data_IF_139460375130
#
_entry.id   IF_139460375130
#
_cell.length_a   1.000
_cell.length_b   1.000
_cell.length_c   1.000
_cell.angle_alpha   90.00
_cell.angle_beta   90.00
_cell.angle_gamma   90.00
#
_symmetry.space_group_name_H-M   'P 1'
#
loop_
_entity.id
_entity.type
_entity.pdbx_description
1 polymer ?
#
# COMPACT_ATOMS: atom_id res chain seq x y z
N UNK A 1 14.85 4.02 19.90
CA UNK A 1 13.62 2.87 20.08
C UNK A 1 13.00 3.82 18.40
N UNK A 2 12.96 3.10 16.93
CA UNK A 2 11.50 3.40 15.99
C UNK A 2 10.24 3.45 16.58
N UNK A 3 9.54 4.29 16.16
CA UNK A 3 7.88 4.74 16.40
C UNK A 3 7.50 3.45 15.32
N UNK A 4 6.83 2.87 16.27
CA UNK A 4 5.76 2.31 15.38
C UNK A 4 5.29 3.18 14.33
N UNK A 5 5.61 3.04 13.17
CA UNK A 5 4.59 3.91 12.06
C UNK A 5 3.53 3.30 11.90
N UNK A 6 3.16 4.00 11.40
CA UNK A 6 1.46 3.28 11.17
C UNK A 6 1.20 3.21 9.67
N UNK A 7 0.86 1.72 9.61
CA UNK A 7 0.98 1.38 8.18
C UNK A 7 -1.14 0.49 7.50
N UNK A 8 -1.15 1.13 6.91
CA UNK A 8 -2.00 0.80 6.06
C UNK A 8 -1.88 -0.09 4.64
N UNK A 9 -2.36 -1.02 4.48
CA UNK A 9 -2.59 -1.83 3.03
C UNK A 9 -3.78 -1.59 2.46
N UNK A 10 -3.60 -1.54 1.25
CA UNK A 10 -5.05 -1.37 0.58
C UNK A 10 -5.13 -3.21 -0.12
N UNK A 11 -5.80 -3.82 -0.17
CA UNK A 11 -5.92 -5.31 0.00
C UNK A 11 -7.02 -5.45 -1.34
N UNK A 12 -7.22 -6.30 -2.58
CA UNK A 12 -8.42 -6.05 -3.35
C UNK A 12 -7.60 -6.76 -4.76
N UNK A 13 -8.69 -7.35 -5.51
CA UNK A 13 -8.17 -7.93 -7.11
C UNK A 13 -7.40 -6.68 -7.71
N UNK A 14 -6.88 -6.95 -8.87
CA UNK A 14 -6.25 -6.03 -9.85
C UNK A 14 -7.36 -5.36 -10.12
N UNK A 15 -7.27 -4.07 -10.46
CA UNK A 15 -8.51 -3.02 -11.12
C UNK A 15 -9.78 -2.90 -10.33
N UNK A 16 -9.89 -3.10 -8.96
CA UNK A 16 -10.70 -2.82 -8.25
C UNK A 16 -10.64 -1.65 -7.76
N UNK A 17 -9.55 -0.45 -7.83
CA UNK A 17 -9.96 0.79 -7.72
C UNK A 17 -8.77 1.36 -7.12
N UNK A 18 -7.75 0.59 -6.08
CA UNK A 18 -6.97 0.33 -5.19
C UNK A 18 -6.27 2.04 -5.68
N UNK A 19 -5.96 2.20 -6.46
CA UNK A 19 -4.61 3.23 -7.13
C UNK A 19 -5.66 4.21 -6.70
N UNK A 20 -6.84 4.41 -7.77
CA UNK A 20 -7.82 5.42 -7.72
C UNK A 20 -8.28 5.86 -6.07
N UNK A 21 -8.67 5.01 -5.17
CA UNK A 21 -8.41 5.30 -3.91
C UNK A 21 -7.53 5.97 -3.11
N UNK A 22 -6.07 5.48 -3.00
CA UNK A 22 -5.36 6.17 -2.73
C UNK A 22 -5.05 7.69 -3.14
N UNK A 23 -5.29 7.48 -4.49
CA UNK A 23 -4.95 9.11 -4.80
C UNK A 23 -6.31 10.11 -4.83
N UNK A 24 -7.13 9.84 -4.08
CA UNK A 24 -8.24 10.49 -3.67
C UNK A 24 -7.72 10.83 -2.02
N UNK A 25 -7.08 9.71 -1.37
CA UNK A 25 -7.60 9.94 -0.01
C UNK A 25 -5.97 10.81 0.53
N UNK A 26 -4.98 10.66 -0.11
CA UNK A 26 -3.81 11.45 -0.29
C UNK A 26 -3.52 13.00 0.00
N UNK A 27 -4.30 13.62 -1.02
CA UNK A 27 -4.72 14.98 -0.74
C UNK A 27 -5.12 15.04 0.74
N UNK A 28 -6.61 14.53 1.13
CA UNK A 28 -6.90 14.41 2.38
C UNK A 28 -6.04 14.89 3.17
N UNK A 29 -5.30 13.78 3.63
CA UNK A 29 -4.40 13.38 4.81
C UNK A 29 -3.14 14.05 4.59
N UNK A 30 -3.30 15.43 3.35
CA UNK A 30 -2.22 15.38 3.37
C UNK A 30 -0.90 16.73 4.26
N UNK A 31 -1.93 17.13 5.72
CA UNK A 31 -1.47 17.99 6.57
C UNK A 31 -0.17 16.73 7.46
N UNK A 32 0.32 15.48 7.25
CA UNK A 32 1.02 14.34 7.46
C UNK A 32 1.84 13.77 6.44
N UNK A 33 3.40 13.41 6.92
CA UNK A 33 4.07 12.87 5.58
C UNK A 33 3.90 11.73 5.56
N UNK A 34 3.59 10.89 4.24
CA UNK A 34 3.38 10.04 3.86
C UNK A 34 4.00 9.28 2.89
N UNK A 35 4.21 8.37 3.08
CA UNK A 35 5.19 6.99 2.31
C UNK A 35 4.22 6.07 1.69
N UNK A 36 4.82 5.63 0.39
CA UNK A 36 3.28 5.08 -0.44
C UNK A 36 4.69 3.39 -0.89
N UNK A 37 3.85 2.71 -0.16
CA UNK A 37 4.77 1.43 -1.27
C UNK A 37 3.50 0.52 -2.49
N UNK A 38 4.26 0.44 -3.32
CA UNK A 38 3.13 -0.45 -4.36
C UNK A 38 4.29 -1.62 -4.83
N UNK A 39 3.40 -2.98 -4.38
CA UNK A 39 4.02 -4.30 -4.13
C UNK A 39 3.59 -4.68 -5.68
N UNK A 40 4.52 -4.77 -6.50
CA UNK A 40 4.90 -5.41 -7.73
C UNK A 40 4.54 -6.62 -7.76
N UNK A 41 3.79 -7.83 -8.30
CA UNK A 41 3.54 -9.36 -7.87
C UNK A 41 4.57 -9.90 -9.23
N UNK A 42 4.36 -9.41 -10.19
CA UNK A 42 5.61 -9.95 -10.66
C UNK A 42 7.16 -9.59 -10.63
N UNK A 43 7.90 -10.88 -10.66
CA UNK A 43 8.63 -11.30 -9.78
C UNK A 43 9.80 -10.24 -11.21
N UNK A 44 9.69 -10.19 -12.75
CA UNK A 44 10.41 -9.27 -13.16
C UNK A 44 9.74 -7.75 -13.10
N UNK A 45 9.84 -6.79 -12.46
CA UNK A 45 9.63 -5.45 -12.46
C UNK A 45 10.95 -4.43 -12.45
N UNK A 46 10.96 -3.56 -13.40
CA UNK A 46 11.98 -2.63 -13.32
C UNK A 46 11.59 -1.29 -13.89
N UNK A 47 12.14 0.03 -12.99
CA UNK A 47 11.85 1.09 -13.54
C UNK A 47 13.07 1.55 -14.24
N UNK A 48 13.76 0.64 -13.94
CA UNK A 48 15.16 1.04 -14.99
C UNK A 48 15.52 0.09 -16.30
N UNK A 49 15.10 0.46 -17.14
CA UNK A 49 15.53 -0.59 -18.59
C UNK A 49 16.76 -0.81 -18.89
N UNK A 50 17.00 -2.15 -19.29
CA UNK A 50 18.67 -2.18 -20.19
C UNK A 50 18.82 -1.36 -20.77
N UNK A 51 18.46 -0.81 -21.50
CA UNK A 51 18.80 0.20 -22.79
C UNK A 51 19.62 1.60 -21.79
N UNK A 52 19.08 2.40 -20.33
CA UNK A 52 19.32 2.79 -20.02
C UNK A 52 20.87 3.24 -19.27
N UNK A 53 22.05 3.92 -19.35
CA UNK A 53 23.13 4.26 -18.64
C UNK A 53 22.79 3.75 -17.53
N UNK A 54 21.83 4.07 -16.62
CA UNK A 54 21.65 3.95 -14.91
C UNK A 54 22.01 2.19 -14.86
N UNK A 55 21.29 1.78 -15.42
CA UNK A 55 21.70 0.11 -15.50
C UNK A 55 23.03 -0.50 -16.07
N UNK A 56 23.50 0.40 -16.95
CA UNK A 56 25.07 -0.27 -17.26
C UNK A 56 26.07 0.09 -16.07
N UNK A 57 25.70 1.24 -15.12
CA UNK A 57 26.20 1.92 -13.81
C UNK A 57 26.02 0.32 -12.66
N UNK A 58 24.76 0.22 -12.39
CA UNK A 58 24.34 -0.87 -11.35
C UNK A 58 24.76 -2.49 -12.07
N UNK A 59 25.12 -2.80 -12.93
CA UNK A 59 25.63 -4.01 -13.54
C UNK A 59 27.26 -3.86 -13.44
N UNK A 60 27.77 -2.71 -13.66
CA UNK A 60 29.25 -2.42 -12.87
C UNK A 60 28.84 -2.45 -11.54
N UNK A 61 28.23 -2.69 -10.80
CA UNK A 61 28.29 -3.09 -9.37
C UNK A 61 28.28 -1.77 -8.43
N UNK A 62 27.38 -0.93 -9.03
CA UNK A 62 27.25 0.20 -8.27
C UNK A 62 25.72 -0.24 -6.97
N UNK A 63 26.08 0.02 -6.00
CA UNK A 63 24.81 -0.50 -4.84
C UNK A 63 23.74 0.60 -5.01
N UNK A 64 23.99 1.63 -4.96
CA UNK A 64 22.92 3.06 -5.31
C UNK A 64 23.37 3.79 -6.70
N UNK A 65 22.19 3.95 -7.24
CA UNK A 65 22.58 4.49 -8.46
C UNK A 65 20.81 5.84 -8.30
N UNK A 66 21.41 6.88 -9.09
CA UNK A 66 20.46 8.50 -9.06
C UNK A 66 20.21 8.91 -10.22
N UNK A 67 18.85 8.79 -10.58
CA UNK A 67 19.09 9.11 -11.74
C UNK A 67 18.18 10.84 -11.00
N UNK A 68 19.03 12.17 -11.82
CA UNK A 68 18.46 13.41 -11.09
C UNK A 68 18.08 14.41 -12.64
N UNK A 69 16.83 15.22 -12.19
CA UNK A 69 16.68 15.69 -13.29
C UNK A 69 15.70 17.24 -12.33
N UNK A 70 15.61 18.47 -13.20
CA UNK A 70 14.74 20.05 -12.15
C UNK A 70 14.13 19.09 -11.18
N UNK A 71 12.80 18.45 -12.32
CA UNK A 71 11.30 17.87 -11.34
C UNK A 71 11.67 16.54 -10.71
N UNK A 72 12.34 16.09 -11.04
CA UNK A 72 12.30 14.51 -10.39
C UNK A 72 13.54 13.83 -10.40
N UNK A 73 13.94 13.43 -9.05
CA UNK A 73 14.84 12.23 -8.53
C UNK A 73 14.53 10.76 -8.64
N UNK A 74 15.33 9.98 -8.99
CA UNK A 74 14.43 8.49 -8.60
C UNK A 74 16.35 8.05 -7.86
N UNK A 75 16.25 7.29 -7.18
CA UNK A 75 17.12 6.49 -5.94
C UNK A 75 16.40 5.35 -6.67
N UNK A 76 17.70 4.42 -7.04
CA UNK A 76 17.35 3.26 -7.45
C UNK A 76 18.38 2.29 -5.85
N UNK A 77 18.10 1.27 -6.08
CA UNK A 77 18.63 0.38 -5.01
C UNK A 77 19.03 -0.96 -5.54
N UNK A 78 20.52 -1.30 -5.59
CA UNK A 78 20.63 -2.96 -6.07
C UNK A 78 21.41 -3.96 -5.00
N UNK A 79 20.11 -4.07 -4.67
CA UNK A 79 20.08 -5.42 -3.74
C UNK A 79 20.52 -6.97 -3.57
N UNK A 80 20.94 -7.13 -5.13
CA UNK A 80 21.66 -8.40 -5.49
C UNK A 80 23.05 -7.83 -5.21
N UNK A 81 23.77 -6.80 -5.19
CA UNK A 81 25.06 -6.27 -4.19
C UNK A 81 25.04 -6.09 -3.44
N UNK A 82 23.74 -5.83 -2.32
CA UNK A 82 23.50 -5.69 -1.52
C UNK A 82 23.74 -7.40 -0.64
N UNK A 83 23.72 -7.87 -1.35
CA UNK A 83 23.67 -9.55 -0.67
C UNK A 83 22.31 -9.32 0.21
N UNK A 84 21.42 -8.49 0.13
CA UNK A 84 20.21 -8.77 0.95
C UNK A 84 18.94 -8.22 -0.12
N UNK A 85 18.44 -9.41 -0.67
CA UNK A 85 16.84 -8.84 -1.04
C UNK A 85 16.03 -8.83 -0.16
N UNK A 86 15.84 -7.56 -0.03
CA UNK A 86 14.49 -7.30 1.50
C UNK A 86 13.55 -7.43 1.27
N UNK A 87 12.95 -8.05 2.59
CA UNK A 87 11.59 -8.45 2.34
C UNK A 87 10.84 -7.10 2.61
N UNK A 88 9.26 -7.32 3.20
CA UNK A 88 8.50 -6.19 3.54
C UNK A 88 9.01 -5.81 4.69
N UNK A 89 9.38 -6.60 5.56
CA UNK A 89 9.63 -5.52 6.55
C UNK A 89 11.13 -5.14 6.98
N UNK A 90 11.71 -6.00 6.24
CA UNK A 90 13.38 -5.43 5.88
C UNK A 90 13.04 -4.01 5.51
N UNK A 91 12.75 -3.74 4.48
CA UNK A 91 12.22 -2.50 3.42
C UNK A 91 11.57 -1.53 4.51
N UNK A 92 10.85 -1.79 5.54
CA UNK A 92 9.75 -0.91 6.40
C UNK A 92 10.91 -0.27 7.37
N UNK A 93 11.66 -1.48 8.13
CA UNK A 93 12.82 -1.05 8.92
C UNK A 93 13.54 0.12 8.67
N UNK A 94 13.76 0.15 6.83
CA UNK A 94 15.11 1.23 6.55
C UNK A 94 14.07 2.28 6.16
N UNK A 95 12.62 2.51 6.43
CA UNK A 95 12.00 3.87 5.77
C UNK A 95 12.12 5.16 6.63
N UNK A 96 12.37 6.51 5.92
CA UNK A 96 12.47 7.49 6.67
C UNK A 96 11.43 7.57 7.48
N UNK A 97 11.63 8.40 8.61
CA UNK A 97 10.86 8.97 9.51
C UNK A 97 9.71 9.31 8.77
N UNK A 98 8.22 9.05 8.88
CA UNK A 98 7.58 9.18 8.54
C UNK A 98 5.73 8.98 9.21
N UNK A 99 4.83 9.82 8.94
CA UNK A 99 3.34 9.47 10.14
C UNK A 99 3.09 8.21 10.06
N UNK A 100 2.58 7.85 8.50
CA UNK A 100 1.90 6.95 7.49
C UNK A 100 2.45 6.65 6.49
N UNK A 101 2.33 5.11 6.80
CA UNK A 101 2.52 4.26 5.27
C UNK A 101 1.15 3.94 4.91
N UNK A 102 1.29 4.43 3.26
CA UNK A 102 0.38 3.34 2.73
C UNK A 102 0.94 2.17 1.71
N UNK A 103 0.16 1.18 1.64
CA UNK A 103 0.71 -0.15 0.79
C UNK A 103 -0.38 -0.18 0.01
N UNK A 104 0.38 -0.04 -1.62
CA UNK A 104 -1.14 -0.39 -2.47
C UNK A 104 -0.57 -2.26 -2.91
N UNK A 105 -1.35 -2.88 -2.44
CA UNK A 105 -1.44 -4.77 -2.98
C UNK A 105 -0.26 -5.30 -1.56
N UNK A 106 0.13 -6.52 -1.84
CA UNK A 106 0.66 -7.27 -1.13
C UNK A 106 -0.29 -8.69 -0.69
N UNK A 107 -0.10 -9.61 -1.37
CA UNK A 107 -1.58 -10.67 -1.03
C UNK A 107 -1.44 -11.03 0.14
N UNK A 108 -0.44 -10.92 1.05
CA UNK A 108 -0.32 -11.87 2.05
C UNK A 108 0.15 -10.70 3.46
N UNK A 109 -0.29 -9.85 3.83
CA UNK A 109 0.45 -8.87 4.83
C UNK A 109 0.83 -9.68 6.16
N UNK A 110 1.66 -8.80 6.80
CA UNK A 110 1.90 -9.13 7.86
C UNK A 110 0.39 -9.42 9.36
N UNK A 111 0.65 -10.56 9.81
CA UNK A 111 0.00 -10.61 10.52
C UNK A 111 -0.44 -9.97 11.62
N UNK A 112 -1.76 -9.35 12.05
CA UNK A 112 -2.16 -7.90 13.05
C UNK A 112 -1.81 -6.59 12.31
N UNK A 113 -1.54 -6.69 10.83
CA UNK A 113 -1.36 -5.97 9.65
C UNK A 113 -3.06 -4.56 9.48
N UNK A 114 -2.92 -3.42 9.76
CA UNK A 114 -4.40 -2.87 9.44
C UNK A 114 -4.73 -2.79 8.03
N UNK A 115 -5.67 -2.75 7.44
CA UNK A 115 -6.05 -3.08 5.97
C UNK A 115 -7.30 -2.34 5.70
N UNK A 116 -7.41 -2.18 4.68
CA UNK A 116 -8.44 -1.43 3.99
C UNK A 116 -8.77 -2.67 2.89
N UNK A 117 -9.99 -3.42 3.04
CA UNK A 117 -10.45 -4.23 1.64
C UNK A 117 -11.23 -3.67 0.55
N UNK A 118 -10.48 -3.81 -0.49
CA UNK A 118 -11.54 -2.73 -2.06
C UNK A 118 -11.88 -4.24 -3.02
N UNK A 119 -12.99 -3.76 -3.00
CA UNK A 119 -14.41 -5.12 -3.44
C UNK A 119 -14.30 -4.66 -5.00
N UNK A 120 -14.69 -5.50 -6.21
CA UNK A 120 -14.93 -4.84 -7.16
C UNK A 120 -16.52 -5.04 -7.17
N UNK A 121 -16.87 -6.08 -6.40
CA UNK A 121 -18.36 -6.38 -6.11
C UNK A 121 -18.50 -7.19 -4.98
N UNK A 122 -19.77 -7.02 -4.52
CA UNK A 122 -20.13 -8.18 -3.17
C UNK A 122 -19.46 -9.48 -2.75
N UNK A 123 -20.04 -10.18 -4.14
CA UNK A 123 -19.47 -11.51 -4.14
C UNK A 123 -17.98 -12.04 -3.74
N UNK A 124 -17.18 -10.89 -4.36
CA UNK A 124 -15.50 -10.75 -4.11
C UNK A 124 -15.34 -11.52 -3.00
N UNK A 125 -16.26 -11.10 -1.66
CA UNK A 125 -15.65 -10.72 -0.26
C UNK A 125 -15.33 -12.63 0.03
N UNK A 126 -16.01 -13.62 -0.30
CA UNK A 126 -15.68 -14.87 -0.66
C UNK A 126 -14.31 -15.47 -0.63
N UNK A 127 -13.80 -14.49 -1.72
CA UNK A 127 -12.35 -15.00 -1.63
C UNK A 127 -11.10 -14.50 -0.45
N UNK A 128 -11.53 -13.69 0.56
CA UNK A 128 -10.77 -12.91 1.09
C UNK A 128 -11.24 -13.45 2.69
N UNK A 129 -12.23 -14.44 3.01
CA UNK A 129 -12.75 -14.86 4.42
C UNK A 129 -11.46 -15.28 5.33
N UNK A 130 -10.67 -16.44 4.70
CA UNK A 130 -9.90 -17.05 5.54
C UNK A 130 -8.94 -15.69 5.73
N UNK A 131 -8.14 -15.43 4.79
CA UNK A 131 -7.43 -14.32 4.64
C UNK A 131 -7.20 -12.99 5.89
N UNK A 132 -8.62 -12.59 5.95
CA UNK A 132 -8.48 -11.63 6.73
C UNK A 132 -9.04 -11.64 8.45
N UNK A 133 -8.72 -12.82 8.71
CA UNK A 133 -9.25 -13.93 10.16
C UNK A 133 -7.99 -12.99 11.22
N UNK A 134 -7.02 -12.94 10.53
CA UNK A 134 -6.00 -12.63 11.04
C UNK A 134 -5.00 -10.99 10.88
N UNK A 135 -6.30 -10.37 10.23
CA UNK A 135 -5.93 -8.54 10.00
C UNK A 135 -7.19 -7.84 10.59
N UNK A 136 -6.51 -6.81 10.59
CA UNK A 136 -7.05 -5.47 11.31
C UNK A 136 -7.86 -4.76 10.32
N UNK A 137 -8.82 -5.30 10.24
CA UNK A 137 -9.71 -4.85 8.55
C UNK A 137 -10.51 -3.61 9.55
N UNK A 138 -10.03 -2.21 8.88
CA UNK A 138 -10.81 -0.87 9.43
C UNK A 138 -11.56 -0.44 8.58
N UNK A 139 -11.83 -0.98 6.96
CA UNK A 139 -12.56 -0.45 6.25
C UNK A 139 -13.01 -1.85 4.91
N UNK A 140 -14.42 -1.64 5.05
CA UNK A 140 -14.25 -2.38 3.70
C UNK A 140 -15.07 -1.51 2.39
N UNK A 141 -14.21 -1.57 1.08
CA UNK A 141 -15.45 -0.88 0.14
C UNK A 141 -15.52 -1.20 -1.00
N UNK A 142 -16.23 -0.83 -1.59
CA UNK A 142 -17.28 -1.36 -2.85
C UNK A 142 -17.55 -0.24 -3.54
N UNK A 143 -18.19 -0.14 -4.59
CA UNK A 143 -19.00 0.58 -5.92
C UNK A 143 -20.20 0.28 -5.80
N UNK A 144 -20.78 -0.83 -4.75
CA UNK A 144 -21.76 -0.82 -4.42
C UNK A 144 -21.93 -1.52 -3.21
N UNK A 145 -23.02 -0.55 -2.42
CA UNK A 145 -23.39 -0.98 -0.89
C UNK A 145 -23.87 -2.36 -1.18
N UNK A 146 -23.35 -3.66 0.08
CA UNK A 146 -23.96 -4.32 0.47
C UNK A 146 -23.97 -4.98 2.01
N UNK A 147 -24.93 -5.81 2.69
CA UNK A 147 -24.53 -6.05 3.75
C UNK A 147 -23.81 -7.62 3.81
N UNK A 148 -22.68 -7.44 5.69
CA UNK A 148 -22.23 -8.53 5.13
C UNK A 148 -22.74 -9.10 6.46
N UNK A 149 -23.37 -10.67 5.91
CA UNK A 149 -23.90 -11.33 6.85
C UNK A 149 -22.49 -12.55 7.37
N UNK A 150 -22.17 -11.80 8.40
CA UNK A 150 -21.48 -12.85 10.14
C UNK A 150 -20.49 -12.15 9.93
N UNK A 151 -19.90 -12.63 11.75
CA UNK A 151 -18.78 -12.62 12.09
C UNK A 151 -17.82 -11.76 12.31
N UNK A 152 -17.39 -10.79 11.08
CA UNK A 152 -16.27 -9.74 11.14
C UNK A 152 -16.74 -8.26 11.61
N UNK A 153 -16.24 -8.12 13.04
CA UNK A 153 -16.27 -7.00 13.78
C UNK A 153 -16.44 -5.78 13.05
N UNK A 154 -17.60 -5.48 12.77
CA UNK A 154 -17.80 -3.98 12.13
C UNK A 154 -16.77 -2.87 11.50
N UNK A 155 -16.36 -3.29 10.67
CA UNK A 155 -15.20 -2.47 9.44
C UNK A 155 -16.82 -2.03 8.97
N UNK A 156 -16.68 -0.40 8.53
CA UNK A 156 -18.22 0.00 7.85
C UNK A 156 -17.63 -0.29 6.47
N UNK A 157 -18.67 -0.63 5.78
CA UNK A 157 -19.14 -1.19 4.03
C UNK A 157 -19.11 0.21 3.42
N UNK A 158 -18.28 0.84 2.58
CA UNK A 158 -18.38 2.20 1.69
C UNK A 158 -18.58 1.92 1.19
N UNK A 159 -19.49 3.01 -0.01
CA UNK A 159 -19.83 3.50 -0.88
C UNK A 159 -19.06 4.65 -1.48
N UNK A 160 -18.05 4.07 -2.79
CA UNK A 160 -17.02 5.15 -3.26
C UNK A 160 -17.67 6.32 -3.18
N UNK A 161 -18.84 6.31 -4.52
CA UNK A 161 -20.01 6.64 -5.20
C UNK A 161 -20.79 7.91 -4.31
N UNK A 162 -20.25 7.78 -2.94
CA UNK A 162 -21.30 8.73 -1.66
C UNK A 162 -19.93 9.28 -1.32
N UNK A 163 -20.50 10.79 -1.53
CA UNK A 163 -18.99 11.53 -0.68
C UNK A 163 -19.39 11.35 1.37
N UNK A 164 -20.32 11.39 1.73
CA UNK A 164 -20.31 10.93 3.57
C UNK A 164 -19.91 9.56 3.42
N UNK A 165 -19.68 8.54 2.59
CA UNK A 165 -18.72 7.07 2.82
C UNK A 165 -17.33 7.62 2.63
N UNK A 166 -16.99 8.60 1.96
CA UNK A 166 -15.64 8.77 1.83
C UNK A 166 -15.27 9.52 3.12
N UNK A 167 -15.70 10.38 3.04
CA UNK A 167 -15.85 11.04 4.81
C UNK A 167 -15.68 10.31 5.92
N UNK A 168 -15.94 9.37 6.00
CA UNK A 168 -16.01 8.34 6.75
C UNK A 168 -15.12 7.38 6.60
N UNK A 169 -14.49 6.84 5.85
CA UNK A 169 -12.81 6.57 5.55
C UNK A 169 -11.78 7.21 5.87
N UNK A 170 -11.91 8.41 5.43
CA UNK A 170 -11.09 9.59 6.10
C UNK A 170 -10.76 9.86 7.63
N UNK A 171 -11.95 9.95 7.81
CA UNK A 171 -12.29 9.54 9.88
C UNK A 171 -11.81 8.56 10.06
N UNK A 172 -11.61 7.08 9.66
CA UNK A 172 -11.24 5.74 9.77
C UNK A 172 -9.98 6.04 9.52
N UNK A 173 -9.99 6.46 8.83
CA UNK A 173 -8.13 6.30 8.33
C UNK A 173 -7.15 7.38 9.78
N UNK A 174 -7.55 8.55 9.77
CA UNK A 174 -7.16 9.45 10.66
C UNK A 174 -7.21 9.20 12.02
N UNK A 175 -7.98 7.92 12.45
CA UNK A 175 -7.96 7.03 13.66
C UNK A 175 -6.77 6.35 13.88
N UNK A 176 -6.07 5.69 13.05
CA UNK A 176 -5.28 4.97 13.15
C UNK A 176 -3.96 5.79 13.22
N UNK A 177 -3.93 6.98 13.23
CA UNK A 177 -2.46 7.95 13.43
C UNK A 177 -2.80 8.24 14.95
N UNK A 178 -3.21 7.96 15.60
CA UNK A 178 -3.30 8.39 17.29
C UNK A 178 -2.94 7.60 17.98
#
# INVERSE_FOLDING_TARGET
>A
MKNNINQIFFMGLSGSGKTTLIEKIIPEISEISIFTIKFMHHAEFTVDPSYKDTRRHRNSGSVYTVCYAPNETILLINEEKRGTMLDFDELYNKLPPVDLVLVEGLNHPPKGSTIILILKNPNDFGYYKDQLAHLNVIAIVCRTKFDLNSEIQFSPVLNMMNYEDFDELIRVIRQQLK
#
